data_IF_962365018926
#
_entry.id   IF_962365018926
#
_cell.length_a   1.000
_cell.length_b   1.000
_cell.length_c   1.000
_cell.angle_alpha   90.00
_cell.angle_beta   90.00
_cell.angle_gamma   90.00
#
_symmetry.space_group_name_H-M   'P 1'
#
loop_
_entity.id
_entity.type
_entity.pdbx_description
1 polymer ?
#
# COMPACT_ATOMS: atom_id res chain seq x y z
N UNK A 1 21.94 -1.46 10.36
CA UNK A 1 20.84 -0.51 9.55
C UNK A 1 20.03 0.50 10.26
N UNK A 2 20.47 1.94 9.63
CA UNK A 2 19.64 3.19 10.05
C UNK A 2 18.27 3.15 9.91
N UNK A 3 18.07 2.75 10.77
CA UNK A 3 16.16 3.11 11.53
C UNK A 3 15.91 4.46 11.02
N UNK A 4 14.43 4.20 10.36
CA UNK A 4 13.78 5.75 9.51
C UNK A 4 13.92 6.94 10.97
N UNK A 5 13.97 6.61 11.91
CA UNK A 5 13.12 7.83 12.68
C UNK A 5 14.38 8.28 13.54
N UNK A 6 15.84 7.59 13.42
CA UNK A 6 17.17 7.90 14.48
C UNK A 6 17.20 9.40 13.49
N UNK A 7 17.50 9.55 12.48
CA UNK A 7 17.97 10.59 11.55
C UNK A 7 17.37 10.86 10.16
N UNK A 8 15.71 10.19 10.21
CA UNK A 8 15.03 10.71 9.15
C UNK A 8 14.26 11.62 9.58
N UNK A 9 13.81 11.89 8.52
CA UNK A 9 12.81 13.12 8.48
C UNK A 9 10.96 12.39 8.76
N UNK A 10 10.44 13.28 8.33
CA UNK A 10 9.09 12.66 8.38
C UNK A 10 8.86 12.26 6.84
N UNK A 11 9.87 13.07 6.27
CA UNK A 11 9.73 12.57 4.69
C UNK A 11 10.15 10.74 4.34
N UNK A 12 10.72 10.44 5.06
CA UNK A 12 11.54 9.29 4.97
C UNK A 12 10.30 8.25 5.46
N UNK A 13 10.58 8.20 6.52
CA UNK A 13 9.29 8.05 7.22
C UNK A 13 7.47 7.53 6.44
N UNK A 14 7.33 8.60 5.41
CA UNK A 14 6.33 8.61 4.49
C UNK A 14 6.57 7.89 3.63
N UNK A 15 8.06 7.53 2.65
CA UNK A 15 8.58 7.34 1.72
C UNK A 15 8.35 5.65 2.27
N UNK A 16 8.98 5.01 3.35
CA UNK A 16 9.34 3.99 4.11
C UNK A 16 7.67 3.23 3.83
N UNK A 17 6.73 3.73 4.74
CA UNK A 17 5.71 3.72 4.08
C UNK A 17 4.71 3.44 2.97
N UNK A 18 4.78 4.04 2.35
CA UNK A 18 5.05 4.21 0.59
C UNK A 18 5.04 2.70 0.38
N UNK A 19 6.75 2.43 0.28
CA UNK A 19 7.39 1.60 0.04
C UNK A 19 6.94 0.07 0.25
N UNK A 20 6.45 0.03 1.84
CA UNK A 20 5.83 -1.24 2.64
C UNK A 20 4.51 -1.77 1.69
N UNK A 21 3.80 -0.04 1.72
CA UNK A 21 2.30 -0.64 1.04
C UNK A 21 2.46 -1.18 -0.06
N UNK A 22 3.69 -0.60 -1.11
CA UNK A 22 3.59 -1.27 -2.33
C UNK A 22 4.06 -2.70 -2.12
N UNK A 23 4.79 -3.26 -1.58
CA UNK A 23 5.03 -4.51 -1.27
C UNK A 23 3.98 -5.38 -0.70
N UNK A 24 3.19 -4.83 -0.04
CA UNK A 24 2.09 -5.60 0.59
C UNK A 24 0.98 -5.72 -0.63
N UNK A 25 1.05 -4.76 -1.33
CA UNK A 25 0.22 -4.57 -2.70
C UNK A 25 0.51 -5.89 -3.55
N UNK A 26 1.84 -5.72 -3.68
CA UNK A 26 2.63 -6.76 -5.01
C UNK A 26 2.45 -8.38 -4.44
N UNK A 27 2.45 -8.39 -2.95
CA UNK A 27 2.72 -9.33 -2.17
C UNK A 27 0.83 -10.06 -2.55
N UNK A 28 -0.39 -9.12 -2.00
CA UNK A 28 -1.91 -9.51 -2.44
C UNK A 28 -1.84 -10.17 -3.86
N UNK A 29 -1.23 -9.40 -5.15
CA UNK A 29 -1.53 -9.88 -6.12
C UNK A 29 -0.84 -11.17 -6.75
N UNK A 30 0.62 -11.33 -6.41
CA UNK A 30 1.10 -12.35 -6.09
C UNK A 30 -0.02 -13.93 -5.69
N UNK A 31 -0.51 -13.52 -4.40
CA UNK A 31 -1.08 -14.48 -3.48
C UNK A 31 -2.72 -14.93 -4.25
N UNK A 32 -3.43 -13.75 -5.24
CA UNK A 32 -4.71 -13.64 -5.65
C UNK A 32 -4.04 -15.06 -6.73
N UNK A 33 -3.13 -14.51 -7.54
CA UNK A 33 -2.67 -14.89 -8.91
C UNK A 33 -2.60 -16.30 -8.67
N UNK A 34 -1.76 -16.79 -7.19
CA UNK A 34 -2.28 -18.25 -6.58
C UNK A 34 -3.60 -18.97 -6.25
N UNK A 35 -4.35 -17.86 -6.25
CA UNK A 35 -5.56 -18.05 -5.53
C UNK A 35 -5.92 -18.81 -4.46
N UNK A 36 -4.21 -17.82 -3.53
CA UNK A 36 -4.76 -17.91 -1.99
C UNK A 36 -4.99 -16.63 -1.95
N UNK A 37 -6.60 -16.86 -1.74
CA UNK A 37 -7.47 -15.67 -1.36
C UNK A 37 -7.47 -14.73 0.14
N UNK A 38 -6.80 -16.12 1.50
CA UNK A 38 -6.98 -15.34 2.72
C UNK A 38 -5.52 -14.83 2.69
N UNK A 39 -4.82 -15.05 2.21
CA UNK A 39 -3.46 -14.32 1.89
C UNK A 39 -2.91 -13.36 1.39
N UNK A 40 -3.97 -13.49 0.16
CA UNK A 40 -4.59 -12.27 -0.81
C UNK A 40 -4.94 -11.17 0.06
N UNK A 41 -6.08 -11.54 0.97
CA UNK A 41 -6.86 -10.17 1.52
C UNK A 41 -6.07 -9.92 2.70
N UNK A 42 -5.38 -10.61 3.64
CA UNK A 42 -4.46 -10.32 4.52
C UNK A 42 -3.43 -8.75 3.88
N UNK A 43 -2.82 -9.81 2.92
CA UNK A 43 -1.62 -8.29 2.50
C UNK A 43 -2.44 -7.46 1.86
N UNK A 44 -3.41 -7.07 1.47
CA UNK A 44 -4.30 -6.36 0.59
C UNK A 44 -4.78 -5.31 1.95
N UNK A 45 -5.87 -5.78 3.17
CA UNK A 45 -5.54 -4.94 4.17
C UNK A 45 -4.41 -4.22 4.69
N UNK A 46 -3.09 -4.83 4.79
CA UNK A 46 -2.10 -4.15 5.20
C UNK A 46 -1.71 -3.02 4.56
N UNK A 47 -1.41 -3.62 2.80
CA UNK A 47 -1.01 -2.27 2.10
C UNK A 47 -2.17 -1.01 1.94
N UNK A 48 -3.44 -1.38 2.31
CA UNK A 48 -4.17 -0.56 2.42
C UNK A 48 -3.63 0.40 3.80
N UNK A 49 -3.82 -0.14 4.92
CA UNK A 49 -3.65 0.66 6.14
C UNK A 49 -2.38 1.33 5.99
N UNK A 50 -0.79 0.68 5.27
CA UNK A 50 -0.05 1.29 5.26
C UNK A 50 0.16 2.80 4.44
N UNK A 51 -1.23 2.49 3.37
CA UNK A 51 -1.02 3.23 2.44
C UNK A 51 -1.95 4.94 2.91
N UNK A 52 -3.17 4.25 3.76
CA UNK A 52 -3.58 5.52 4.38
C UNK A 52 -2.44 5.97 5.50
N UNK A 53 -1.57 5.38 6.16
CA UNK A 53 -1.42 5.72 6.68
C UNK A 53 0.04 6.86 6.32
N UNK A 54 0.71 6.20 5.28
CA UNK A 54 1.19 7.24 4.79
C UNK A 54 0.59 8.66 4.06
N UNK A 55 -0.47 8.58 3.72
CA UNK A 55 -1.35 9.65 3.35
C UNK A 55 -1.53 11.00 4.36
N UNK A 56 -1.75 10.02 5.33
CA UNK A 56 -1.70 11.02 6.78
C UNK A 56 -0.60 11.66 7.11
N UNK A 57 0.47 11.08 6.64
CA UNK A 57 1.64 11.84 7.13
C UNK A 57 2.01 12.59 5.97
N UNK A 58 1.63 12.86 4.97
CA UNK A 58 1.56 13.61 3.72
C UNK A 58 1.49 15.17 4.38
N UNK A 59 2.54 16.10 3.62
CA UNK A 59 1.81 17.75 3.49
C UNK A 59 1.53 17.88 2.63
N UNK A 60 0.75 19.10 2.70
CA UNK A 60 -0.50 19.31 1.38
C UNK A 60 0.41 19.08 0.19
N UNK A 61 1.61 19.36 -0.22
CA UNK A 61 1.87 19.10 -1.55
C UNK A 61 2.42 17.77 -1.69
N UNK A 62 2.44 16.98 -1.03
CA UNK A 62 3.09 15.49 -1.65
C UNK A 62 2.05 15.02 -1.64
N UNK A 63 0.81 15.76 -0.52
CA UNK A 63 -0.25 14.67 -0.96
C UNK A 63 -1.04 14.66 -1.58
N UNK A 64 -0.76 15.90 -2.65
CA UNK A 64 -1.64 16.15 -4.18
C UNK A 64 -0.20 15.31 -4.56
N UNK A 65 0.35 15.04 -5.16
CA UNK A 65 1.57 14.00 -5.68
C UNK A 65 1.42 13.03 -5.61
N UNK A 66 0.80 12.27 -4.56
CA UNK A 66 1.43 10.76 -4.39
C UNK A 66 -0.49 10.37 -4.12
N UNK A 67 -1.43 11.10 -4.03
CA UNK A 67 -2.50 10.58 -3.59
C UNK A 67 -3.28 9.41 -4.78
N UNK A 68 -3.07 10.34 -6.10
CA UNK A 68 -3.54 9.85 -7.07
C UNK A 68 -2.64 8.35 -7.51
N UNK A 69 -1.70 8.09 -7.32
CA UNK A 69 -1.03 7.13 -7.73
C UNK A 69 -1.41 5.74 -6.64
N UNK A 70 -1.38 6.25 -5.71
CA UNK A 70 -1.94 5.57 -4.51
C UNK A 70 -3.44 4.73 -4.41
N UNK A 71 -4.04 5.89 -5.04
CA UNK A 71 -5.78 5.78 -4.76
C UNK A 71 -5.74 4.91 -5.99
N UNK A 72 -5.27 4.84 -7.51
CA UNK A 72 -5.29 4.18 -8.31
C UNK A 72 -4.96 2.65 -8.02
N UNK A 73 -3.43 2.37 -7.55
CA UNK A 73 -3.16 1.00 -7.36
C UNK A 73 -3.80 0.45 -6.31
N UNK A 74 -4.82 0.85 -5.38
CA UNK A 74 -5.61 0.46 -4.74
C UNK A 74 -6.95 0.01 -5.19
N UNK A 75 -7.08 1.03 -6.05
CA UNK A 75 -8.45 0.42 -7.36
C UNK A 75 -8.60 -0.41 -7.37
N UNK A 76 -7.01 -0.81 -7.99
CA UNK A 76 -6.74 -1.78 -9.38
C UNK A 76 -6.79 -3.14 -8.18
N UNK A 77 -6.17 -2.94 -7.39
CA UNK A 77 -6.26 -4.40 -6.27
C UNK A 77 -7.53 -4.80 -5.56
N UNK A 78 -8.23 -3.69 -5.59
CA UNK A 78 -10.11 -3.91 -4.80
C UNK A 78 -10.67 -4.20 -6.23
N UNK A 79 -10.53 -3.82 -7.39
CA UNK A 79 -11.06 -4.40 -8.01
C UNK A 79 -10.78 -5.50 -8.90
N UNK A 80 -8.98 -6.43 -9.02
CA UNK A 80 -8.95 -7.86 -8.55
C UNK A 80 -9.41 -9.02 -7.80
N UNK A 81 -9.56 -7.99 -6.53
CA UNK A 81 -10.38 -9.06 -5.43
C UNK A 81 -11.40 -9.10 -5.64
N UNK A 82 -12.53 -8.22 -6.09
CA UNK A 82 -13.53 -8.08 -6.39
C UNK A 82 -13.99 -9.23 -7.12
N UNK A 83 -13.37 -9.20 -8.17
CA UNK A 83 -13.77 -9.68 -9.52
C UNK A 83 -13.42 -11.51 -9.41
N UNK A 84 -12.73 -11.99 -8.81
CA UNK A 84 -11.93 -13.08 -7.90
C UNK A 84 -12.68 -14.08 -7.01
N UNK A 85 -13.04 -12.70 -6.02
CA UNK A 85 -14.60 -13.17 -5.22
C UNK A 85 -15.59 -13.46 -5.57
N UNK A 86 -16.02 -12.69 -6.85
CA UNK A 86 -17.66 -12.59 -7.68
C UNK A 86 -17.42 -14.06 -8.60
N UNK A 87 -16.38 -14.30 -9.16
CA UNK A 87 -16.65 -15.55 -9.46
C UNK A 87 -16.57 -16.71 -9.14
#
# INVERSE_FOLDING_TARGET
MKQPNEKGTQKDLVLYRIETAQSDIKAAEILLGAKEFRGANNRAYYGIYHAVSAIHALDGNAYKRHKDALAKRLMELLLQLWLWTDA
#
